data_IF_087022803983
#
_entry.id   IF_087022803983
#
_cell.length_a   1.000
_cell.length_b   1.000
_cell.length_c   1.000
_cell.angle_alpha   90.00
_cell.angle_beta   90.00
_cell.angle_gamma   90.00
#
_symmetry.space_group_name_H-M   'P 1'
#
loop_
_entity.id
_entity.type
_entity.pdbx_description
1 polymer ?
#
# COMPACT_ATOMS: atom_id res chain seq x y z
N UNK A 1 3.31 3.16 -10.50
CA UNK A 1 2.18 3.39 -10.97
C UNK A 1 2.51 4.33 -12.18
N UNK A 2 2.11 4.48 -13.50
CA UNK A 2 2.44 5.89 -13.91
C UNK A 2 1.07 6.70 -13.26
N UNK A 3 1.46 8.12 -13.13
CA UNK A 3 0.63 9.05 -12.79
C UNK A 3 0.32 10.00 -13.61
N UNK A 4 -0.47 10.54 -13.73
CA UNK A 4 -1.01 12.03 -14.52
C UNK A 4 -0.10 12.85 -13.87
N UNK A 5 0.51 13.32 -15.43
CA UNK A 5 1.20 14.67 -14.72
C UNK A 5 0.50 15.82 -14.18
N UNK A 6 1.22 16.59 -12.32
CA UNK A 6 0.63 17.71 -11.73
C UNK A 6 1.58 18.38 -12.45
N UNK A 7 0.65 19.66 -12.68
CA UNK A 7 1.29 21.32 -12.96
C UNK A 7 2.11 21.71 -11.49
N UNK A 8 1.31 21.47 -10.38
CA UNK A 8 1.74 22.24 -9.04
C UNK A 8 2.15 21.68 -7.75
N UNK A 9 2.25 20.12 -8.44
CA UNK A 9 2.70 19.12 -7.38
C UNK A 9 3.67 18.29 -8.06
N UNK A 10 4.83 17.76 -6.84
CA UNK A 10 5.62 17.19 -7.08
C UNK A 10 5.75 16.01 -5.90
N UNK A 11 6.03 14.13 -6.56
CA UNK A 11 5.55 13.52 -5.56
C UNK A 11 6.94 12.89 -5.76
N UNK A 12 7.99 12.60 -4.84
CA UNK A 12 9.21 11.89 -5.14
C UNK A 12 8.84 10.99 -3.75
N UNK A 13 8.82 9.58 -4.09
CA UNK A 13 8.59 8.55 -2.69
C UNK A 13 7.45 9.21 -2.23
N UNK A 14 7.19 9.63 -0.59
CA UNK A 14 6.62 9.66 0.34
C UNK A 14 6.65 11.31 0.41
N UNK A 15 7.59 12.23 0.05
CA UNK A 15 7.60 13.83 -0.01
C UNK A 15 6.79 14.46 -1.27
N UNK A 16 5.73 15.51 -0.70
CA UNK A 16 4.74 15.77 -1.45
C UNK A 16 5.38 17.55 -1.07
N UNK A 17 5.70 18.21 -2.38
CA UNK A 17 6.34 19.50 -2.76
C UNK A 17 4.97 19.93 -3.59
N UNK A 18 5.02 21.15 -3.34
CA UNK A 18 3.96 22.41 -3.67
C UNK A 18 3.92 23.65 -3.89
N UNK A 19 3.93 24.01 -5.21
CA UNK A 19 4.57 25.38 -5.79
C UNK A 19 3.66 25.94 -6.52
N UNK A 20 2.87 27.45 -5.57
CA UNK A 20 1.93 28.13 -5.98
C UNK A 20 2.59 29.54 -5.62
N UNK A 21 2.28 30.23 -6.79
CA UNK A 21 2.37 31.67 -6.75
C UNK A 21 1.51 32.29 -6.70
N UNK A 22 0.23 32.54 -6.88
CA UNK A 22 -0.88 33.26 -6.30
C UNK A 22 -2.05 32.22 -5.74
N UNK A 23 -2.98 32.99 -5.26
CA UNK A 23 -4.35 32.38 -4.55
C UNK A 23 -5.07 31.93 -5.73
N UNK A 24 -5.26 32.33 -7.02
CA UNK A 24 -5.78 31.43 -7.87
C UNK A 24 -5.15 29.94 -8.20
N UNK A 25 -3.88 29.55 -7.86
CA UNK A 25 -2.84 28.68 -8.84
C UNK A 25 -3.23 27.83 -7.52
N UNK A 26 -2.71 28.57 -5.76
CA UNK A 26 -3.15 28.02 -4.84
C UNK A 26 -5.04 27.19 -4.98
N UNK A 27 -5.81 27.78 -5.60
CA UNK A 27 -6.66 26.89 -5.31
C UNK A 27 -7.25 25.95 -6.38
N UNK A 28 -6.30 25.91 -7.54
CA UNK A 28 -5.71 24.58 -8.20
C UNK A 28 -5.28 23.62 -8.07
N UNK A 29 -4.19 24.00 -7.38
CA UNK A 29 -3.43 23.00 -6.68
C UNK A 29 -3.84 22.10 -5.59
N UNK A 30 -4.75 22.88 -4.65
CA UNK A 30 -5.59 22.14 -4.07
C UNK A 30 -6.78 20.91 -4.65
N UNK A 31 -7.05 21.33 -5.67
CA UNK A 31 -7.60 20.15 -6.86
C UNK A 31 -7.23 19.22 -7.05
N UNK A 32 -5.96 19.51 -7.84
CA UNK A 32 -4.90 18.66 -8.11
C UNK A 32 -4.20 17.84 -7.02
N UNK A 33 -4.00 18.10 -5.98
CA UNK A 33 -4.14 16.97 -4.53
C UNK A 33 -5.20 16.34 -4.20
N UNK A 34 -6.27 17.00 -4.66
CA UNK A 34 -7.35 16.08 -4.12
C UNK A 34 -7.89 15.08 -5.13
N UNK A 35 -7.26 15.33 -6.07
CA UNK A 35 -7.28 14.59 -7.55
C UNK A 35 -6.47 13.59 -7.41
N UNK A 36 -5.11 13.63 -7.09
CA UNK A 36 -4.16 13.00 -6.55
C UNK A 36 -4.65 12.09 -5.63
N UNK A 37 -5.00 12.52 -3.86
CA UNK A 37 -5.32 11.63 -3.19
C UNK A 37 -6.41 10.68 -3.90
N UNK A 38 -7.46 10.81 -4.40
CA UNK A 38 -8.34 9.83 -4.70
C UNK A 38 -7.11 8.70 -5.61
N UNK A 39 -6.64 9.08 -6.44
CA UNK A 39 -5.83 8.18 -7.52
C UNK A 39 -5.05 7.17 -6.45
N UNK A 40 -4.32 7.85 -5.06
CA UNK A 40 -3.66 7.11 -4.30
C UNK A 40 -4.60 6.41 -3.54
N UNK A 41 -5.52 6.48 -3.01
CA UNK A 41 -6.41 6.09 -1.89
C UNK A 41 -7.03 4.92 -2.72
N UNK A 42 -7.05 4.84 -4.42
CA UNK A 42 -7.39 3.68 -5.09
C UNK A 42 -6.53 2.54 -5.21
N UNK A 43 -5.19 2.89 -5.65
CA UNK A 43 -3.98 2.40 -5.21
C UNK A 43 -3.95 1.64 -3.36
N UNK A 44 -3.89 2.47 -2.40
CA UNK A 44 -4.23 1.57 -1.48
C UNK A 44 -5.19 0.76 -1.00
N UNK A 45 -6.38 1.31 -1.92
CA UNK A 45 -7.55 -0.68 -1.48
C UNK A 45 -7.16 -1.23 -2.45
N UNK A 46 -6.44 -1.32 -3.25
CA UNK A 46 -5.99 -2.12 -4.39
C UNK A 46 -4.66 -2.98 -3.77
N UNK A 47 -3.92 -2.34 -3.06
CA UNK A 47 -2.85 -3.46 -2.04
C UNK A 47 -3.57 -4.12 -0.81
N UNK A 48 -4.71 -3.39 0.11
CA UNK A 48 -5.28 -3.54 0.80
C UNK A 48 -6.14 -5.11 0.88
N UNK A 49 -6.68 -5.25 -0.59
CA UNK A 49 -7.02 -6.61 -1.32
C UNK A 49 -6.07 -7.67 -1.65
N UNK A 50 -5.13 -7.23 -1.85
CA UNK A 50 -4.45 -8.26 -2.35
C UNK A 50 -3.72 -8.56 -0.48
N UNK A 51 -3.53 -7.84 0.44
CA UNK A 51 -2.78 -8.10 1.84
C UNK A 51 -4.12 -9.17 1.86
N UNK A 52 -5.18 -9.19 2.04
CA UNK A 52 -6.36 -9.79 2.69
C UNK A 52 -6.48 -11.13 1.75
N UNK A 53 -6.22 -11.13 0.36
CA UNK A 53 -6.03 -12.18 -0.29
C UNK A 53 -5.00 -13.25 0.15
N UNK A 54 -3.63 -12.53 -0.08
CA UNK A 54 -2.53 -13.56 0.46
C UNK A 54 -2.78 -14.18 2.04
N UNK A 55 -3.11 -13.07 3.10
CA UNK A 55 -3.53 -13.68 4.16
C UNK A 55 -4.34 -15.04 4.16
N UNK A 56 -5.42 -14.83 3.44
CA UNK A 56 -6.53 -16.03 3.24
C UNK A 56 -5.90 -17.40 2.48
N UNK A 57 -4.95 -17.10 1.98
CA UNK A 57 -4.23 -17.98 1.78
C UNK A 57 -3.33 -18.95 2.14
N UNK A 58 -2.60 -17.76 2.94
CA UNK A 58 -2.01 -18.32 4.23
C UNK A 58 -2.83 -19.53 5.21
N UNK A 59 -3.30 -19.02 5.53
CA UNK A 59 -4.40 -19.98 6.15
C UNK A 59 -5.37 -20.76 6.00
N UNK A 60 -5.29 -20.63 4.60
CA UNK A 60 -5.77 -21.87 3.70
C UNK A 60 -4.70 -22.71 3.78
N UNK A 61 -3.64 -22.46 3.60
CA UNK A 61 -2.29 -23.94 3.02
C UNK A 61 -2.12 -24.04 4.97
N UNK A 62 -1.77 -23.96 5.30
CA UNK A 62 -1.89 -24.24 6.90
C UNK A 62 -2.89 -24.41 7.38
N UNK A 63 -4.30 -24.46 6.96
CA UNK A 63 -5.17 -25.73 7.60
C UNK A 63 -5.12 -27.04 6.80
N UNK A 64 -4.62 -26.94 5.28
CA UNK A 64 -4.27 -28.08 4.00
C UNK A 64 -3.46 -28.73 4.88
N UNK A 65 -2.24 -28.00 5.27
CA UNK A 65 -1.15 -28.71 5.80
C UNK A 65 -1.18 -29.21 7.31
N UNK A 66 -2.20 -28.90 8.17
CA UNK A 66 -2.05 -29.36 9.31
C UNK A 66 -3.46 -30.94 8.90
N UNK A 67 -4.40 -31.00 7.96
CA UNK A 67 -5.12 -31.76 7.89
C UNK A 67 -4.39 -32.90 7.16
N UNK A 68 -3.16 -32.91 6.17
CA UNK A 68 -2.37 -33.41 5.85
C UNK A 68 -1.89 -34.46 6.78
N UNK A 69 -1.40 -33.46 7.57
CA UNK A 69 -0.21 -34.19 8.90
C UNK A 69 -0.81 -34.97 10.08
N UNK A 70 -2.36 -34.51 9.83
CA UNK A 70 -3.33 -35.74 10.68
C UNK A 70 -3.38 -37.11 10.45
N UNK A 71 -3.92 -36.60 8.78
CA UNK A 71 -3.40 -37.98 8.29
C UNK A 71 -2.88 -38.73 7.84
N UNK A 72 -1.61 -38.47 7.99
CA UNK A 72 -0.36 -38.57 7.93
C UNK A 72 0.20 -39.31 8.84
N UNK A 73 -0.97 -39.56 10.43
CA UNK A 73 -0.31 -40.00 11.97
C UNK A 73 0.20 -41.89 11.57
N UNK A 74 -0.29 -42.09 10.13
CA UNK A 74 -0.16 -43.86 10.42
C UNK A 74 0.97 -44.32 8.92
N UNK A 75 0.84 -42.95 8.22
CA UNK A 75 2.17 -43.57 7.20
C UNK A 75 3.30 -42.38 7.43
N UNK A 76 3.55 -41.93 8.72
CA UNK A 76 4.82 -40.88 8.75
C UNK A 76 6.01 -41.04 8.97
N UNK A 77 6.62 -42.40 9.23
CA UNK A 77 7.94 -43.08 9.53
C UNK A 77 8.65 -43.20 8.16
N UNK A 78 8.39 -43.27 7.25
CA UNK A 78 9.09 -43.25 5.92
C UNK A 78 9.35 -41.96 4.77
N UNK A 79 8.27 -40.93 4.82
CA UNK A 79 8.47 -39.52 4.15
C UNK A 79 9.28 -38.67 4.75
N UNK A 80 9.90 -38.91 6.65
CA UNK A 80 10.95 -37.48 6.94
C UNK A 80 11.97 -37.30 6.23
N UNK A 81 12.71 -38.35 5.08
CA UNK A 81 14.18 -37.97 4.68
C UNK A 81 13.87 -36.75 3.76
N UNK A 82 12.55 -36.86 2.59
CA UNK A 82 12.97 -36.38 1.46
C UNK A 82 12.20 -34.62 2.02
N UNK A 83 11.62 -34.41 2.60
CA UNK A 83 10.64 -33.13 2.69
C UNK A 83 11.85 -32.01 3.80
N UNK A 84 12.60 -32.27 3.69
CA UNK A 84 13.24 -31.35 4.56
C UNK A 84 14.15 -29.97 3.12
N UNK A 85 13.91 -31.08 2.12
CA UNK A 85 14.39 -29.90 0.98
C UNK A 85 13.53 -28.69 0.39
N UNK A 86 12.38 -28.70 0.86
CA UNK A 86 11.34 -27.95 0.06
C UNK A 86 10.85 -26.88 0.77
N UNK A 87 12.08 -25.66 0.68
CA UNK A 87 11.74 -24.42 1.12
C UNK A 87 10.42 -24.04 -0.12
N UNK A 88 9.09 -24.37 0.96
CA UNK A 88 8.16 -23.63 0.25
C UNK A 88 8.62 -21.77 0.34
N UNK A 89 8.52 -21.29 -0.93
CA UNK A 89 8.63 -20.40 -1.28
C UNK A 89 6.93 -19.57 -0.92
N UNK A 90 7.21 -18.58 -0.40
CA UNK A 90 5.46 -18.03 0.11
C UNK A 90 4.97 -17.20 -1.11
N UNK A 91 3.89 -17.59 -2.05
CA UNK A 91 3.64 -17.03 -2.87
C UNK A 91 3.02 -15.46 -2.89
N UNK A 92 3.41 -14.75 -1.82
CA UNK A 92 3.09 -13.44 -1.48
C UNK A 92 4.06 -12.67 -0.37
N UNK A 93 4.89 -11.97 -1.08
CA UNK A 93 5.72 -10.82 0.16
C UNK A 93 5.08 -10.50 0.67
N UNK A 94 4.57 -10.63 1.96
CA UNK A 94 3.73 -9.80 3.26
C UNK A 94 4.13 -8.37 3.62
N UNK A 95 5.52 -9.01 3.54
CA UNK A 95 6.23 -7.22 3.88
C UNK A 95 6.58 -6.54 2.87
N UNK A 96 6.82 -6.66 1.72
CA UNK A 96 6.25 -5.84 1.09
C UNK A 96 5.58 -5.09 0.71
N UNK A 97 4.43 -5.58 0.96
CA UNK A 97 2.72 -5.39 0.69
C UNK A 97 2.22 -4.13 2.01
N UNK A 98 3.21 -4.53 3.21
CA UNK A 98 3.28 -3.88 4.40
C UNK A 98 3.86 -2.66 4.41
N UNK A 99 4.76 -2.71 3.93
CA UNK A 99 5.84 -1.76 3.47
C UNK A 99 5.35 -0.14 2.37
N UNK A 100 4.79 -1.22 1.08
CA UNK A 100 4.04 -0.25 0.12
C UNK A 100 2.86 0.02 0.72
N UNK A 101 1.90 -0.12 2.09
CA UNK A 101 0.88 0.30 2.11
C UNK A 101 1.20 1.21 3.44
N UNK A 102 2.10 1.48 4.16
CA UNK A 102 2.21 2.13 4.87
C UNK A 102 3.04 3.30 4.10
N UNK A 103 4.24 3.11 3.31
CA UNK A 103 4.37 4.45 2.18
C UNK A 103 3.13 5.03 1.97
N UNK A 104 2.01 4.29 1.52
CA UNK A 104 1.10 4.77 0.78
C UNK A 104 0.14 5.66 1.66
N UNK A 105 0.48 5.28 2.83
CA UNK A 105 -0.20 5.83 4.19
C UNK A 105 0.45 7.76 4.55
N UNK A 106 1.69 7.30 4.39
CA UNK A 106 2.55 8.76 4.54
C UNK A 106 2.26 9.59 3.40
N UNK A 107 2.15 9.22 2.38
CA UNK A 107 1.91 9.57 1.58
C UNK A 107 0.61 10.61 1.19
N UNK A 108 -0.43 9.93 1.52
CA UNK A 108 -2.02 10.39 1.78
C UNK A 108 -1.90 11.84 2.94
N UNK A 109 -0.99 10.90 4.01
CA UNK A 109 -0.88 12.16 5.20
C UNK A 109 -0.22 13.29 4.57
N UNK A 110 0.80 13.52 3.87
CA UNK A 110 1.61 14.43 3.27
C UNK A 110 0.46 15.12 2.34
N UNK A 111 0.14 14.83 1.25
CA UNK A 111 -1.21 15.55 0.82
C UNK A 111 -2.21 16.25 1.65
N UNK A 112 -2.69 15.59 2.96
CA UNK A 112 -3.72 16.39 3.57
C UNK A 112 -2.99 17.69 4.43
N UNK A 113 -1.72 17.34 4.96
CA UNK A 113 -1.13 18.39 5.30
C UNK A 113 -0.93 19.64 4.30
N UNK A 114 -0.18 19.26 3.41
CA UNK A 114 -0.04 20.43 1.95
C UNK A 114 -1.39 21.03 1.47
N UNK A 115 -2.39 20.28 1.62
CA UNK A 115 -3.78 21.18 1.49
C UNK A 115 -4.18 22.17 2.74
N UNK A 116 -3.79 21.08 4.13
CA UNK A 116 -3.82 22.46 5.11
C UNK A 116 -3.16 23.57 5.14
N UNK A 117 -1.93 23.36 5.32
CA UNK A 117 -0.98 24.15 4.49
C UNK A 117 -1.29 25.47 3.57
N UNK A 118 -1.89 25.11 2.25
CA UNK A 118 -2.14 25.61 1.46
C UNK A 118 -3.82 26.47 1.80
N UNK A 119 -4.60 25.77 2.27
CA UNK A 119 -5.87 26.62 3.16
C UNK A 119 -5.63 27.40 4.06
N UNK A 120 -4.53 27.61 4.82
CA UNK A 120 -4.16 27.99 6.20
C UNK A 120 -3.80 29.38 5.18
N UNK A 121 -2.75 29.22 4.34
CA UNK A 121 -2.08 30.64 3.74
C UNK A 121 -2.81 31.10 3.00
N UNK A 122 -4.27 30.58 2.45
CA UNK A 122 -5.01 31.27 1.68
C UNK A 122 -6.45 31.90 2.51
N UNK A 123 -6.36 31.18 3.98
CA UNK A 123 -7.16 32.52 4.62
C UNK A 123 -6.14 33.85 5.40
N UNK A 124 -5.28 33.06 5.08
CA UNK A 124 -3.98 34.69 5.90
C UNK A 124 -4.01 35.14 5.20
N UNK A 125 -4.28 35.45 3.56
CA UNK A 125 -4.21 36.14 2.95
C UNK A 125 -5.29 36.74 1.84
N UNK A 126 -6.35 36.71 2.66
CA UNK A 126 -7.47 37.47 2.48
C UNK A 126 -7.54 38.64 3.57
#
# INVERSE_FOLDING_TARGET
MKLTPMRFTTIEGTDVTVQVTSSADAKRAIKELRHRKKEVGLHRRALQRQQKAAQKEQVRSERASAARAQRRGVIATMSRVTSLFRKETPLYDLDAIERELQMTDEVLHNIDACILQIEGKLLLSN
#
